data_IF_362292304374
#
_entry.id   IF_362292304374
#
_cell.length_a   1.000
_cell.length_b   1.000
_cell.length_c   1.000
_cell.angle_alpha   90.00
_cell.angle_beta   90.00
_cell.angle_gamma   90.00
#
_symmetry.space_group_name_H-M   'P 1'
#
loop_
_entity.id
_entity.type
_entity.pdbx_description
1 polymer ?
#
# COMPACT_ATOMS: atom_id res chain seq x y z
N UNK A 1 19.28 17.40 -4.77
CA UNK A 1 18.56 18.07 -4.28
C UNK A 1 18.13 17.19 -2.38
N UNK A 2 17.66 18.44 -2.00
CA UNK A 2 17.21 18.31 -0.46
C UNK A 2 15.97 17.31 -0.64
N UNK A 3 16.22 16.24 0.39
CA UNK A 3 15.23 14.99 0.69
C UNK A 3 13.91 15.90 1.47
N UNK A 4 13.82 16.69 2.08
CA UNK A 4 12.64 17.67 2.58
C UNK A 4 12.54 18.88 2.17
N UNK A 5 11.46 19.63 2.06
CA UNK A 5 11.33 20.93 1.61
C UNK A 5 10.26 21.18 2.79
N UNK A 6 10.61 22.50 2.96
CA UNK A 6 9.37 23.18 4.06
C UNK A 6 8.64 24.55 3.28
N UNK A 7 7.46 23.63 3.64
CA UNK A 7 6.38 24.32 3.02
C UNK A 7 5.13 25.21 4.06
N UNK A 8 5.44 26.51 3.86
CA UNK A 8 4.86 27.70 4.61
C UNK A 8 3.28 28.15 4.60
N UNK A 9 2.88 27.91 3.26
CA UNK A 9 2.11 29.03 2.58
C UNK A 9 1.46 28.06 1.78
N UNK A 10 -0.19 28.30 1.14
CA UNK A 10 -0.58 27.40 0.20
C UNK A 10 0.57 27.62 -1.16
N UNK A 11 0.73 29.42 -1.71
CA UNK A 11 0.98 29.87 -2.04
C UNK A 11 2.77 29.12 -2.89
N UNK A 12 3.53 28.57 -1.91
CA UNK A 12 4.79 27.73 -1.71
C UNK A 12 4.64 26.41 -2.54
N UNK A 13 3.62 25.77 -1.82
CA UNK A 13 3.02 24.41 -2.13
C UNK A 13 2.84 24.55 -3.09
N UNK A 14 1.82 25.40 -3.98
CA UNK A 14 1.79 25.07 -5.66
C UNK A 14 2.72 25.53 -6.13
N UNK A 15 3.84 26.45 -5.88
CA UNK A 15 5.14 26.28 -6.65
C UNK A 15 5.70 25.04 -7.11
N UNK A 16 5.92 24.81 -5.51
CA UNK A 16 6.62 23.34 -5.39
C UNK A 16 5.65 21.81 -6.45
N UNK A 17 4.53 22.02 -6.16
CA UNK A 17 3.73 20.75 -7.04
C UNK A 17 3.51 20.34 -8.29
N UNK A 18 4.06 22.10 -9.09
CA UNK A 18 4.22 22.32 -10.54
C UNK A 18 5.39 21.61 -10.81
N UNK A 19 6.22 21.05 -9.86
CA UNK A 19 7.46 20.33 -10.81
C UNK A 19 7.32 19.07 -10.69
N UNK A 20 6.13 18.56 -9.69
CA UNK A 20 5.85 17.06 -9.80
C UNK A 20 4.05 16.80 -10.03
N UNK A 21 3.63 17.10 -11.73
CA UNK A 21 2.68 16.90 -12.35
C UNK A 21 1.33 15.65 -12.15
N UNK A 22 0.60 15.71 -11.57
CA UNK A 22 -0.70 14.72 -11.05
C UNK A 22 -0.87 13.63 -12.21
N UNK A 23 -0.21 14.10 -13.76
CA UNK A 23 -0.30 12.88 -14.37
C UNK A 23 0.71 11.79 -14.10
N UNK A 24 1.62 12.34 -13.75
CA UNK A 24 3.04 11.55 -13.36
C UNK A 24 3.03 10.79 -11.90
N UNK A 25 2.61 12.10 -11.32
CA UNK A 25 2.37 11.85 -9.35
C UNK A 25 1.14 11.38 -8.37
N UNK A 26 1.72 11.20 -7.98
CA UNK A 26 -0.03 10.77 -6.64
C UNK A 26 0.21 11.21 -5.25
N UNK A 27 -0.02 11.86 -4.31
CA UNK A 27 0.25 12.35 -3.42
C UNK A 27 -0.81 11.96 -2.17
N UNK A 28 -0.15 12.03 -1.25
CA UNK A 28 -0.61 11.63 0.50
C UNK A 28 -0.36 12.55 1.49
N UNK A 29 -1.13 12.88 2.17
CA UNK A 29 -1.10 14.17 3.27
C UNK A 29 -1.21 13.52 4.61
N UNK A 30 -0.40 13.82 5.46
CA UNK A 30 -0.29 12.93 6.92
C UNK A 30 0.01 14.20 7.88
N UNK A 31 -0.85 14.12 8.97
CA UNK A 31 -1.00 15.78 9.57
C UNK A 31 -0.25 15.13 10.80
N UNK A 32 1.24 14.19 10.70
CA UNK A 32 1.90 14.04 11.43
C UNK A 32 3.26 13.05 10.66
N UNK A 33 4.78 12.39 11.36
CA UNK A 33 5.06 11.59 10.89
C UNK A 33 4.78 10.68 11.31
N UNK A 34 4.96 9.74 10.52
CA UNK A 34 4.85 8.43 10.90
C UNK A 34 5.88 7.43 10.62
N UNK A 35 6.59 6.39 11.43
CA UNK A 35 7.78 5.69 11.51
C UNK A 35 7.59 4.67 10.05
N UNK A 36 6.64 4.69 9.83
CA UNK A 36 5.89 3.62 8.55
C UNK A 36 4.70 3.81 8.28
N UNK A 37 4.28 3.79 6.98
CA UNK A 37 3.23 4.20 6.59
C UNK A 37 2.03 3.09 6.31
N UNK A 38 1.95 2.55 7.08
CA UNK A 38 0.79 1.11 7.15
C UNK A 38 -0.62 1.89 7.12
N UNK A 39 -1.10 0.37 6.78
CA UNK A 39 -2.30 0.72 6.05
C UNK A 39 -3.39 0.50 7.38
N UNK A 40 -4.41 0.90 7.60
CA UNK A 40 -5.38 1.11 8.40
C UNK A 40 -5.50 -0.80 9.48
N UNK A 41 -5.65 -1.52 8.78
CA UNK A 41 -5.71 -3.27 8.71
C UNK A 41 -4.71 -3.67 9.93
N UNK A 42 -3.25 -3.36 9.30
CA UNK A 42 -1.51 -3.37 9.74
C UNK A 42 -1.31 -2.90 10.58
N UNK A 43 -2.13 -1.56 10.93
CA UNK A 43 -1.30 -0.90 12.08
C UNK A 43 -1.34 -1.67 13.70
N UNK A 44 -3.07 -2.04 13.78
CA UNK A 44 -3.10 -2.40 15.37
C UNK A 44 -2.59 -3.72 15.25
N UNK A 45 -1.40 -4.57 14.63
CA UNK A 45 -1.23 -5.38 15.46
C UNK A 45 0.32 -4.50 15.95
N UNK A 46 0.40 -4.66 17.21
CA UNK A 46 1.21 -4.30 18.23
C UNK A 46 2.18 -5.50 18.77
N UNK A 47 2.18 -6.41 18.05
CA UNK A 47 2.67 -7.74 18.69
C UNK A 47 3.86 -7.78 19.83
N UNK A 48 3.26 -8.81 20.48
CA UNK A 48 4.48 -9.33 21.89
C UNK A 48 4.70 -10.57 21.40
N UNK A 49 5.92 -10.92 21.59
CA UNK A 49 6.96 -12.31 21.79
C UNK A 49 5.88 -13.71 22.34
N UNK A 50 4.47 -12.87 23.14
CA UNK A 50 3.86 -13.68 23.96
C UNK A 50 2.43 -13.69 23.46
N UNK A 51 2.24 -12.75 22.30
CA UNK A 51 0.60 -12.86 21.74
C UNK A 51 0.94 -13.38 20.39
N UNK A 52 -0.57 -14.45 20.18
CA UNK A 52 -0.59 -15.03 18.54
C UNK A 52 -1.46 -14.36 17.92
N UNK A 53 -2.70 -13.40 18.65
CA UNK A 53 -3.88 -12.89 18.63
C UNK A 53 -3.38 -11.90 17.18
N UNK A 54 -4.09 -12.07 16.05
CA UNK A 54 -4.25 -10.98 15.26
C UNK A 54 -5.35 -10.13 14.95
N UNK A 55 -4.85 -8.79 14.63
CA UNK A 55 -6.04 -8.08 14.71
C UNK A 55 -7.24 -8.50 13.63
N UNK A 56 -8.31 -8.57 14.34
CA UNK A 56 -8.89 -9.70 13.06
C UNK A 56 -10.13 -9.08 12.01
N UNK A 57 -9.12 -8.26 11.36
CA UNK A 57 -9.58 -7.21 10.10
C UNK A 57 -10.24 -8.13 9.20
N UNK A 58 -9.39 -9.51 8.95
CA UNK A 58 -10.32 -9.85 7.69
C UNK A 58 -11.25 -11.18 8.45
N UNK A 59 -11.50 -11.12 9.28
CA UNK A 59 -13.06 -11.60 9.91
C UNK A 59 -14.00 -10.78 9.87
N UNK A 60 -13.58 -9.87 10.11
CA UNK A 60 -14.25 -7.54 10.20
C UNK A 60 -14.99 -8.01 8.42
N UNK A 61 -13.77 -8.31 7.82
CA UNK A 61 -14.52 -7.66 6.18
C UNK A 61 -15.42 -8.79 5.59
N UNK A 62 -14.80 -9.85 6.22
CA UNK A 62 -15.67 -11.29 5.92
C UNK A 62 -17.10 -11.48 6.23
N UNK A 63 -17.42 -10.57 7.30
CA UNK A 63 -18.53 -10.70 7.75
C UNK A 63 -19.57 -9.80 7.60
N UNK A 64 -19.12 -8.14 7.18
CA UNK A 64 -19.20 -7.26 6.38
C UNK A 64 -19.46 -7.47 5.39
N UNK A 65 -18.62 -8.25 4.34
CA UNK A 65 -18.69 -8.64 3.03
C UNK A 65 -20.20 -9.61 3.25
N UNK A 66 -20.55 -11.02 3.66
CA UNK A 66 -21.85 -11.46 3.92
C UNK A 66 -22.80 -10.91 3.81
N UNK A 67 -22.88 -9.73 4.95
CA UNK A 67 -24.17 -8.29 5.36
C UNK A 67 -24.82 -8.04 4.56
N UNK A 68 -23.54 -7.32 3.53
CA UNK A 68 -24.09 -6.20 3.13
C UNK A 68 -23.94 -6.68 1.16
N UNK A 69 -23.29 -8.17 0.91
CA UNK A 69 -23.81 -8.46 -0.50
C UNK A 69 -25.27 -8.83 -0.83
N UNK A 70 -25.86 -8.95 -0.33
CA UNK A 70 -27.45 -8.94 -1.01
C UNK A 70 -27.74 -8.01 -1.63
N UNK A 71 -27.33 -6.51 -0.64
CA UNK A 71 -28.15 -5.47 -1.19
C UNK A 71 -26.68 -4.90 -2.47
N UNK A 72 -26.11 -4.93 -2.46
CA UNK A 72 -24.73 -4.02 -3.22
C UNK A 72 -25.23 -4.61 -5.05
N UNK A 73 -24.91 -3.41 -5.54
CA UNK A 73 -24.79 -3.30 -7.03
C UNK A 73 -23.11 -3.86 -7.75
N UNK A 74 -23.31 -4.48 -8.52
CA UNK A 74 -22.52 -5.30 -9.09
C UNK A 74 -20.45 -4.53 -8.57
N UNK A 75 -21.29 -3.05 -9.35
CA UNK A 75 -19.70 -2.03 -9.12
C UNK A 75 -19.52 -2.29 -7.91
N UNK A 76 -20.05 -2.21 -6.97
CA UNK A 76 -20.10 -2.04 -5.12
C UNK A 76 -19.62 -2.96 -4.94
N UNK A 77 -19.65 -4.27 -5.21
CA UNK A 77 -19.38 -5.86 -5.63
C UNK A 77 -18.04 -6.04 -5.85
N UNK A 78 -17.75 -6.16 -6.93
CA UNK A 78 -16.26 -5.78 -7.41
C UNK A 78 -15.41 -4.90 -6.91
N UNK A 79 -15.78 -3.55 -6.28
CA UNK A 79 -14.93 -3.14 -5.39
C UNK A 79 -15.25 -2.74 -4.05
N UNK A 80 -15.02 -4.26 -3.90
CA UNK A 80 -16.10 -4.29 -1.88
C UNK A 80 -14.72 -3.87 -1.19
N UNK A 81 -13.59 -4.11 -1.36
CA UNK A 81 -12.53 -3.79 -0.33
C UNK A 81 -12.35 -2.20 -0.17
N UNK A 82 -12.36 -1.28 -1.00
CA UNK A 82 -12.96 0.08 -0.95
C UNK A 82 -13.93 0.88 -0.26
N UNK A 83 -15.54 -0.53 -1.00
CA UNK A 83 -16.84 -0.09 -0.16
C UNK A 83 -16.32 0.17 1.29
N UNK A 84 -15.88 -1.15 1.93
CA UNK A 84 -15.88 -1.61 3.22
C UNK A 84 -14.68 -0.70 3.99
N UNK A 85 -13.66 -0.28 3.22
CA UNK A 85 -12.97 1.04 4.19
C UNK A 85 -13.71 2.44 4.10
N UNK A 86 -14.48 2.61 2.91
CA UNK A 86 -15.18 3.82 3.16
C UNK A 86 -16.13 3.82 4.19
N UNK A 87 -16.85 2.76 4.59
CA UNK A 87 -17.46 2.28 5.76
C UNK A 87 -16.78 2.29 7.04
N UNK A 88 -15.46 2.07 7.08
CA UNK A 88 -14.73 2.19 8.15
C UNK A 88 -14.19 0.39 8.51
N UNK A 89 -14.51 0.05 7.33
CA UNK A 89 -13.82 -1.69 8.07
C UNK A 89 -12.29 -0.97 7.61
N UNK A 90 -11.61 -2.08 8.85
CA UNK A 90 -9.69 -1.34 8.46
C UNK A 90 -9.81 -2.77 6.93
N UNK A 91 -8.68 -1.88 5.89
CA UNK A 91 -8.58 -2.12 4.85
C UNK A 91 -6.77 -2.71 4.76
N UNK A 92 -6.21 -3.45 4.43
CA UNK A 92 -4.80 -3.21 3.60
C UNK A 92 -4.19 -2.18 2.70
N UNK A 93 -5.73 -0.86 2.66
CA UNK A 93 -5.25 -0.25 1.71
C UNK A 93 -4.72 0.83 2.29
N UNK A 94 -4.24 2.04 1.20
CA UNK A 94 -3.70 3.01 1.94
C UNK A 94 -4.14 4.34 0.91
N UNK A 95 -4.94 5.23 1.67
CA UNK A 95 -5.07 6.27 0.56
C UNK A 95 -4.13 7.40 -0.16
N UNK A 96 -3.94 7.40 -1.56
CA UNK A 96 -3.51 8.34 -2.27
C UNK A 96 -4.54 9.15 -3.39
N UNK A 97 -3.89 10.47 -3.62
CA UNK A 97 -5.25 10.96 -4.32
C UNK A 97 -4.19 11.51 -5.65
N UNK A 98 -5.03 12.08 -6.82
CA UNK A 98 -4.18 12.69 -7.54
C UNK A 98 -4.51 14.38 -7.69
N UNK A 99 -5.15 14.77 -6.55
CA UNK A 99 -5.43 16.14 -6.05
C UNK A 99 -4.34 16.45 -4.76
N UNK A 100 -3.48 17.15 -5.55
CA UNK A 100 -2.06 17.59 -4.37
C UNK A 100 -2.77 18.47 -3.08
N UNK A 101 -3.83 19.19 -3.34
CA UNK A 101 -4.75 20.54 -2.99
C UNK A 101 -5.35 19.50 -1.77
N UNK A 102 -5.99 18.29 -2.16
CA UNK A 102 -6.50 17.33 -1.26
C UNK A 102 -5.47 16.94 -0.20
N UNK A 103 -4.07 16.12 -0.86
CA UNK A 103 -3.51 16.08 -0.16
C UNK A 103 -3.01 16.81 1.30
N UNK A 104 -3.03 17.95 0.92
CA UNK A 104 -2.07 19.59 1.72
C UNK A 104 -3.33 19.64 2.52
N UNK A 105 -4.48 19.51 2.47
CA UNK A 105 -5.49 19.70 3.74
C UNK A 105 -5.54 18.41 4.18
N UNK A 106 -5.10 17.16 3.91
CA UNK A 106 -4.86 16.17 5.12
C UNK A 106 -3.97 15.87 5.76
N UNK A 107 -2.65 16.58 5.33
CA UNK A 107 -1.73 17.04 5.60
C UNK A 107 -1.59 18.29 7.20
N UNK A 108 -2.99 18.99 6.81
CA UNK A 108 -2.97 19.62 7.91
C UNK A 108 -4.13 19.64 9.00
N UNK A 109 -4.88 18.35 8.94
CA UNK A 109 -5.61 17.95 9.50
C UNK A 109 -5.39 17.63 10.17
N UNK A 110 -5.38 18.13 11.58
CA UNK A 110 -5.36 17.87 12.91
C UNK A 110 -4.42 19.25 13.38
N UNK A 111 -5.15 19.49 14.68
CA UNK A 111 -4.55 20.99 15.69
C UNK A 111 -3.62 20.44 16.69
N UNK A 112 -2.21 19.47 16.30
CA UNK A 112 -1.48 18.66 17.15
C UNK A 112 -0.34 20.18 16.63
N UNK A 113 0.71 20.26 17.63
CA UNK A 113 2.24 20.94 17.16
C UNK A 113 2.99 20.36 16.17
N UNK A 114 2.56 18.85 15.79
CA UNK A 114 3.10 18.34 15.07
C UNK A 114 3.31 18.77 13.54
N UNK A 115 4.14 18.87 12.72
CA UNK A 115 4.06 19.49 11.14
C UNK A 115 3.55 18.17 10.53
N UNK A 116 2.87 18.52 9.48
CA UNK A 116 2.55 17.80 8.41
C UNK A 116 3.10 17.55 7.35
N UNK A 117 3.07 16.59 6.77
CA UNK A 117 3.91 15.63 5.67
C UNK A 117 2.91 15.35 4.31
N UNK A 118 3.49 16.16 3.31
CA UNK A 118 2.58 15.52 1.89
C UNK A 118 4.10 14.85 1.29
N UNK A 119 3.42 13.80 0.87
CA UNK A 119 4.28 12.54 0.02
C UNK A 119 3.75 12.33 -1.13
N UNK A 120 5.26 12.35 -1.97
CA UNK A 120 4.91 11.50 -3.36
C UNK A 120 4.93 10.61 -3.99
N UNK A 121 4.17 9.76 -4.88
CA UNK A 121 3.93 8.65 -5.43
C UNK A 121 4.37 9.00 -7.01
N UNK A 122 4.84 7.83 -7.73
CA UNK A 122 4.66 7.19 -9.08
C UNK A 122 3.36 7.45 -9.20
N UNK A 123 2.57 7.65 -10.69
CA UNK A 123 1.33 6.73 -10.68
C UNK A 123 1.84 5.52 -11.91
N UNK A 124 3.17 5.35 -12.44
CA UNK A 124 3.31 4.01 -13.04
C UNK A 124 3.44 2.75 -12.36
N UNK A 125 3.35 2.90 -11.26
CA UNK A 125 3.29 1.40 -10.45
C UNK A 125 2.37 0.23 -11.09
N UNK A 126 2.41 -0.81 -10.71
CA UNK A 126 1.91 -2.02 -11.06
C UNK A 126 0.00 -2.42 -10.66
N UNK A 127 -0.42 -2.21 -11.80
CA UNK A 127 -2.32 -1.82 -11.28
C UNK A 127 -2.98 -3.48 -11.07
N UNK A 128 -3.08 -3.50 -10.02
CA UNK A 128 -3.86 -4.87 -9.69
C UNK A 128 -4.80 -4.97 -9.14
N UNK A 129 -6.15 -3.88 -10.16
CA UNK A 129 -7.41 -3.66 -10.19
C UNK A 129 -7.98 -4.73 -10.08
N UNK A 130 -7.80 -5.84 -11.27
CA UNK A 130 -8.89 -6.45 -11.84
C UNK A 130 -8.32 -8.00 -11.07
N UNK A 131 -7.51 -8.52 -9.99
CA UNK A 131 -6.86 -9.53 -9.60
C UNK A 131 -7.54 -9.11 -8.09
N UNK A 132 -7.71 -7.42 -7.27
CA UNK A 132 -8.34 -7.54 -6.23
C UNK A 132 -10.04 -7.49 -6.76
N UNK A 133 -10.19 -7.78 -7.75
CA UNK A 133 -11.69 -7.37 -8.15
C UNK A 133 -11.99 -9.10 -8.01
N UNK A 134 -10.87 -9.97 -8.25
CA UNK A 134 -11.67 -11.44 -8.27
C UNK A 134 -11.17 -11.85 -6.95
N UNK A 135 -11.08 -11.18 -5.93
CA UNK A 135 -10.34 -11.40 -4.43
C UNK A 135 -11.09 -10.09 -3.79
N UNK A 136 -12.93 -9.90 -3.88
CA UNK A 136 -12.94 -8.32 -3.44
C UNK A 136 -12.77 -8.56 -1.66
N UNK A 137 -12.69 -9.86 -0.82
CA UNK A 137 -12.46 -9.60 0.67
C UNK A 137 -11.41 -10.46 1.06
N UNK A 138 -10.41 -10.81 0.45
CA UNK A 138 -9.16 -12.05 0.62
C UNK A 138 -7.64 -11.08 0.20
N UNK A 139 -7.29 -12.07 1.44
CA UNK A 139 -5.95 -11.66 1.34
C UNK A 139 -5.39 -11.83 -0.37
N UNK A 140 -4.90 -10.82 -1.05
CA UNK A 140 -4.50 -10.79 -2.51
C UNK A 140 -2.91 -11.58 -2.75
N UNK A 141 -2.10 -11.43 -1.59
CA UNK A 141 -0.71 -11.78 -1.82
C UNK A 141 -1.13 -13.36 -1.80
N UNK A 142 -1.48 -13.75 -0.30
CA UNK A 142 -2.04 -15.36 -0.20
C UNK A 142 -2.44 -16.54 -1.74
N UNK A 143 -3.38 -15.03 -1.96
CA UNK A 143 -3.84 -16.11 -3.14
C UNK A 143 -3.43 -16.03 -4.18
N UNK A 144 -2.33 -14.90 -4.72
CA UNK A 144 -1.34 -15.17 -5.97
C UNK A 144 -0.21 -16.47 -5.35
N UNK A 145 0.63 -15.78 -4.20
CA UNK A 145 1.76 -16.28 -4.04
C UNK A 145 1.35 -17.73 -2.96
N UNK A 146 0.42 -18.10 -2.58
CA UNK A 146 0.17 -19.39 -2.10
C UNK A 146 -0.62 -20.11 -2.37
N UNK A 147 -1.23 -19.85 -2.21
CA UNK A 147 -3.17 -20.79 -2.73
C UNK A 147 -3.12 -21.19 -4.37
N UNK A 148 -3.29 -20.37 -5.08
CA UNK A 148 -3.54 -20.74 -6.62
C UNK A 148 -2.61 -20.85 -7.29
N UNK A 149 -2.36 -21.29 -7.83
CA UNK A 149 -1.30 -21.84 -9.11
C UNK A 149 -1.53 -21.29 -10.47
N UNK A 150 -2.85 -20.70 -10.90
CA UNK A 150 -3.61 -20.15 -12.34
C UNK A 150 -3.80 -18.99 -11.79
N UNK A 151 -3.55 -18.30 -11.44
CA UNK A 151 -4.14 -16.55 -10.65
C UNK A 151 -2.99 -16.02 -10.33
N UNK A 152 -1.31 -16.04 -9.81
CA UNK A 152 -0.43 -16.11 -9.88
C UNK A 152 -0.06 -15.62 -11.36
N UNK A 153 0.04 -16.08 -11.90
CA UNK A 153 0.42 -15.90 -13.88
C UNK A 153 -0.27 -14.49 -14.51
N UNK A 154 -1.24 -14.58 -13.37
CA UNK A 154 -1.97 -12.83 -14.00
C UNK A 154 -1.37 -11.74 -13.64
N UNK A 155 -0.34 -11.98 -13.09
CA UNK A 155 0.36 -10.90 -12.70
C UNK A 155 1.79 -10.78 -14.30
N UNK A 156 2.16 -11.75 -14.87
CA UNK A 156 2.75 -11.49 -15.86
C UNK A 156 2.84 -10.34 -16.99
N UNK A 157 1.66 -10.53 -17.59
CA UNK A 157 1.48 -9.29 -17.94
C UNK A 157 2.03 -8.01 -17.74
N UNK A 158 1.33 -7.49 -16.61
CA UNK A 158 1.52 -6.45 -15.56
C UNK A 158 2.95 -6.41 -15.34
N UNK A 159 3.64 -7.24 -15.01
CA UNK A 159 5.11 -7.51 -14.65
C UNK A 159 6.21 -6.49 -15.58
N UNK A 160 5.38 -7.67 -16.72
CA UNK A 160 5.97 -7.26 -18.08
C UNK A 160 5.98 -5.61 -18.81
N UNK A 161 4.94 -5.25 -18.63
CA UNK A 161 4.88 -3.89 -18.55
C UNK A 161 5.79 -2.98 -17.46
N UNK A 162 5.20 -3.06 -16.38
CA UNK A 162 6.13 -3.04 -15.26
C UNK A 162 8.03 -2.44 -15.71
N UNK A 163 8.50 -3.70 -16.09
CA UNK A 163 9.79 -3.75 -15.98
C UNK A 163 10.00 -3.33 -17.58
N UNK A 164 9.39 -3.11 -18.78
CA UNK A 164 9.78 -2.31 -19.44
C UNK A 164 9.51 -0.83 -19.09
N UNK A 165 8.75 -0.38 -18.74
CA UNK A 165 8.53 1.01 -18.09
C UNK A 165 9.25 1.91 -17.60
N UNK A 166 9.71 0.46 -15.73
CA UNK A 166 10.14 1.25 -14.60
C UNK A 166 11.70 0.19 -14.86
N UNK A 167 12.61 -0.02 -15.17
CA UNK A 167 13.50 -0.75 -15.52
C UNK A 167 14.45 -0.60 -14.17
N UNK A 168 14.80 0.49 -13.68
CA UNK A 168 15.61 0.48 -12.99
C UNK A 168 14.88 0.16 -11.23
N UNK A 169 13.52 0.57 -11.07
CA UNK A 169 12.86 0.10 -9.63
C UNK A 169 12.72 -1.01 -10.03
N UNK A 170 12.64 -1.92 -11.09
CA UNK A 170 12.40 -3.46 -11.45
C UNK A 170 13.99 -3.86 -10.97
N UNK A 171 14.82 -3.92 -11.65
CA UNK A 171 16.20 -4.08 -11.33
C UNK A 171 16.52 -4.19 -9.53
N UNK A 172 16.07 -3.07 -9.18
CA UNK A 172 15.93 -2.73 -7.78
C UNK A 172 15.64 -3.85 -6.79
N UNK A 173 14.03 -3.67 -7.22
CA UNK A 173 13.35 -4.83 -6.86
C UNK A 173 13.80 -6.50 -6.31
N UNK A 174 14.24 -6.90 -7.68
CA UNK A 174 15.23 -8.27 -8.33
C UNK A 174 16.31 -8.45 -7.40
N UNK A 175 16.89 -7.46 -7.49
CA UNK A 175 18.39 -7.44 -6.03
C UNK A 175 17.68 -7.42 -4.79
N UNK A 176 16.74 -6.78 -4.41
CA UNK A 176 16.17 -6.71 -2.86
C UNK A 176 15.62 -8.18 -2.55
N UNK A 177 15.31 -8.58 -3.95
CA UNK A 177 14.31 -10.29 -3.54
C UNK A 177 15.22 -10.96 -3.36
N UNK A 178 16.50 -11.10 -4.57
CA UNK A 178 17.77 -11.58 -4.58
C UNK A 178 18.23 -12.02 -2.86
N UNK A 179 18.38 -10.82 -2.24
CA UNK A 179 19.48 -10.62 -1.19
C UNK A 179 18.23 -11.07 0.28
N UNK A 180 17.55 -10.74 -0.08
CA UNK A 180 16.18 -11.03 0.65
C UNK A 180 16.19 -12.57 0.57
N UNK A 181 16.12 -13.59 -0.07
CA UNK A 181 15.99 -14.70 -0.63
C UNK A 181 17.39 -15.08 0.14
N UNK A 182 18.45 -14.98 -0.38
CA UNK A 182 19.72 -15.62 0.28
C UNK A 182 19.24 -15.08 1.81
N UNK A 183 19.48 -14.11 2.30
CA UNK A 183 19.37 -14.26 3.38
C UNK A 183 18.86 -14.81 4.47
N UNK A 184 17.69 -14.83 4.12
CA UNK A 184 16.35 -15.97 5.29
C UNK A 184 16.62 -17.49 4.86
N UNK A 185 16.99 -17.33 3.60
CA UNK A 185 16.58 -19.14 2.76
C UNK A 185 18.20 -19.71 2.70
N UNK A 186 18.88 -18.90 3.36
CA UNK A 186 20.83 -20.09 2.74
C UNK A 186 20.83 -21.01 3.59
N UNK A 187 20.15 -21.52 4.53
CA UNK A 187 20.73 -22.72 5.09
C UNK A 187 19.38 -23.30 4.57
N UNK A 188 19.51 -24.25 3.88
CA UNK A 188 18.73 -25.79 3.34
C UNK A 188 19.85 -26.99 3.06
N UNK A 189 18.33 -28.13 3.11
CA UNK A 189 18.51 -29.42 2.78
C UNK A 189 18.73 -29.93 1.29
N UNK A 190 17.87 -29.18 0.38
CA UNK A 190 17.72 -29.25 -0.88
C UNK A 190 19.02 -29.23 -1.93
N UNK A 191 18.95 -29.93 -2.32
CA UNK A 191 20.32 -29.67 -3.48
C UNK A 191 20.19 -28.66 -4.78
N UNK A 192 19.37 -29.05 -4.97
CA UNK A 192 18.74 -27.92 -6.56
C UNK A 192 18.50 -26.10 -5.81
N UNK A 193 18.10 -26.30 -4.41
CA UNK A 193 18.12 -25.39 -3.80
C UNK A 193 19.49 -24.43 -3.05
N UNK A 194 20.09 -25.28 -2.61
CA UNK A 194 21.73 -25.20 -2.59
C UNK A 194 22.57 -24.58 -4.12
N UNK A 195 22.21 -25.35 -5.24
CA UNK A 195 22.66 -24.65 -6.19
C UNK A 195 22.31 -23.24 -6.54
N UNK A 196 20.50 -23.18 -6.49
CA UNK A 196 20.18 -21.66 -6.74
C UNK A 196 20.83 -20.83 -6.00
N UNK A 197 21.11 -20.92 -4.31
CA UNK A 197 21.23 -19.94 -3.52
C UNK A 197 22.96 -19.27 -3.97
N UNK A 198 23.55 -20.55 -4.39
CA UNK A 198 25.28 -20.26 -4.72
C UNK A 198 25.28 -19.49 -6.01
N UNK A 199 24.02 -20.05 -6.98
CA UNK A 199 24.45 -18.75 -8.46
C UNK A 199 23.63 -17.14 -7.63
N UNK A 200 22.63 -17.39 -6.69
CA UNK A 200 22.11 -15.71 -6.15
C UNK A 200 22.66 -15.05 -5.26
N UNK A 201 23.79 -16.21 -4.79
CA UNK A 201 25.07 -15.33 -3.93
C UNK A 201 26.35 -14.83 -4.76
N UNK A 202 26.47 -14.66 -6.46
CA UNK A 202 27.56 -14.31 -6.71
C UNK A 202 27.29 -12.70 -7.08
N UNK A 203 28.20 -11.98 -7.38
CA UNK A 203 28.12 -10.55 -7.42
C UNK A 203 27.46 -10.09 -8.70
N UNK A 204 27.41 -11.10 -9.87
CA UNK A 204 26.46 -10.53 -10.54
C UNK A 204 25.64 -12.35 -10.68
N UNK A 205 24.46 -12.75 -10.92
CA UNK A 205 23.96 -14.00 -11.13
C UNK A 205 23.45 -14.02 -12.36
N UNK A 206 23.55 -15.48 -12.33
CA UNK A 206 23.41 -15.86 -13.94
C UNK A 206 21.86 -15.99 -13.90
N UNK A 207 20.98 -15.17 -14.45
CA UNK A 207 19.36 -15.47 -14.54
C UNK A 207 19.16 -16.83 -15.38
N UNK A 208 19.24 -16.98 -16.04
CA UNK A 208 19.24 -18.38 -17.06
C UNK A 208 19.80 -19.68 -16.27
N UNK A 209 20.49 -19.29 -15.14
CA UNK A 209 21.13 -20.50 -14.08
C UNK A 209 20.23 -20.65 -12.87
N UNK A 210 19.98 -19.52 -12.78
CA UNK A 210 18.51 -19.35 -11.50
C UNK A 210 17.01 -19.93 -12.25
N UNK A 211 16.88 -18.99 -13.51
CA UNK A 211 15.83 -20.08 -14.27
C UNK A 211 15.65 -21.95 -14.12
N UNK A 212 16.49 -22.38 -14.44
CA UNK A 212 16.84 -23.38 -14.51
C UNK A 212 16.36 -24.11 -13.42
N UNK A 213 17.32 -23.67 -11.74
CA UNK A 213 17.33 -24.02 -10.61
C UNK A 213 15.38 -23.68 -10.48
N UNK A 214 15.27 -22.91 -10.80
CA UNK A 214 13.27 -22.65 -10.43
C UNK A 214 12.59 -23.18 -10.63
N UNK A 215 12.81 -23.46 -12.30
CA UNK A 215 11.88 -24.81 -13.01
C UNK A 215 11.73 -26.32 -12.48
N UNK A 216 12.95 -26.69 -11.89
CA UNK A 216 13.30 -27.61 -11.42
C UNK A 216 12.45 -27.72 -9.57
N UNK A 217 12.79 -26.89 -9.06
CA UNK A 217 11.69 -26.70 -8.07
C UNK A 217 10.13 -26.09 -8.02
N UNK A 218 9.96 -25.23 -9.06
CA UNK A 218 8.62 -25.36 -9.06
C UNK A 218 8.18 -25.36 -10.46
N UNK A 219 7.41 -26.08 -11.70
CA UNK A 219 7.70 -26.61 -12.64
C UNK A 219 6.18 -25.85 -13.29
N UNK A 220 5.24 -24.79 -12.67
CA UNK A 220 4.25 -24.36 -12.44
C UNK A 220 4.25 -23.17 -13.49
N UNK A 221 5.31 -22.87 -13.66
CA UNK A 221 5.30 -21.85 -14.91
C UNK A 221 6.11 -22.19 -16.19
N UNK A 222 6.29 -23.56 -16.41
CA UNK A 222 7.20 -24.02 -17.39
C UNK A 222 6.78 -24.13 -18.83
N UNK A 223 5.20 -23.75 -18.78
CA UNK A 223 4.06 -23.57 -20.28
C UNK A 223 4.16 -22.09 -20.27
N UNK A 224 4.13 -21.26 -19.64
CA UNK A 224 4.17 -20.12 -19.84
C UNK A 224 5.36 -19.39 -20.59
N UNK A 225 6.91 -19.87 -20.80
CA UNK A 225 7.78 -19.64 -21.52
C UNK A 225 7.48 -19.59 -23.27
N UNK A 226 6.49 -19.34 -23.62
CA UNK A 226 6.31 -19.13 -25.29
C UNK A 226 6.77 -18.00 -25.38
N UNK A 227 8.03 -17.65 -25.78
CA UNK A 227 8.44 -16.50 -27.02
C UNK A 227 8.66 -15.87 -26.29
N UNK A 228 7.53 -14.20 -25.27
CA UNK A 228 7.84 -13.23 -25.43
C UNK A 228 7.94 -12.52 -24.08
N UNK A 229 8.73 -13.18 -22.88
CA UNK A 229 8.62 -13.02 -21.43
C UNK A 229 10.42 -13.11 -21.67
N UNK A 230 10.51 -11.14 -20.47
CA UNK A 230 11.68 -11.12 -19.81
C UNK A 230 11.96 -12.17 -18.66
N UNK A 231 13.53 -12.67 -19.11
CA UNK A 231 14.38 -13.92 -17.90
C UNK A 231 13.93 -12.90 -16.51
N UNK A 232 14.38 -12.03 -16.32
CA UNK A 232 14.23 -10.89 -15.13
C UNK A 232 12.66 -10.77 -14.91
N UNK A 233 11.58 -11.36 -15.38
CA UNK A 233 10.72 -11.00 -15.06
C UNK A 233 9.89 -12.47 -14.63
N UNK A 234 10.38 -13.59 -15.07
CA UNK A 234 10.17 -14.83 -14.95
C UNK A 234 10.78 -14.84 -13.86
N UNK A 235 12.58 -14.93 -13.56
CA UNK A 235 12.90 -15.11 -12.64
C UNK A 235 11.98 -14.35 -10.88
N UNK A 236 11.69 -13.11 -11.14
CA UNK A 236 11.58 -12.26 -10.53
C UNK A 236 9.70 -13.30 -9.33
N UNK A 237 9.10 -13.16 -10.61
CA UNK A 237 7.65 -13.79 -10.38
C UNK A 237 8.47 -15.17 -9.66
N UNK A 238 8.62 -16.34 -10.07
CA UNK A 238 9.11 -17.56 -9.37
C UNK A 238 9.63 -17.34 -8.05
N UNK A 239 10.66 -16.53 -8.10
CA UNK A 239 11.64 -16.36 -6.80
C UNK A 239 10.54 -15.86 -5.87
N UNK A 240 9.95 -14.81 -5.86
CA UNK A 240 8.76 -14.36 -4.94
C UNK A 240 7.85 -15.14 -4.42
N UNK A 241 7.26 -16.51 -4.96
CA UNK A 241 6.63 -17.44 -4.86
C UNK A 241 7.16 -18.40 -4.53
N UNK A 242 8.46 -18.74 -4.65
CA UNK A 242 9.13 -19.69 -3.56
C UNK A 242 9.30 -19.02 -2.27
N UNK A 243 9.53 -17.91 -2.27
CA UNK A 243 9.67 -17.41 -1.18
C UNK A 243 8.88 -16.83 -0.47
N UNK A 244 8.01 -16.68 -0.52
CA UNK A 244 6.65 -16.50 0.34
C UNK A 244 6.03 -18.17 0.77
N UNK A 245 6.35 -19.07 -0.14
CA UNK A 245 5.50 -20.13 0.00
C UNK A 245 6.51 -20.90 1.90
N UNK A 246 8.12 -20.24 1.52
CA UNK A 246 9.03 -20.91 1.83
C UNK A 246 8.96 -19.70 4.00
N UNK A 247 8.28 -18.79 3.76
CA UNK A 247 8.33 -17.71 4.60
C UNK A 247 6.68 -17.90 5.63
N UNK A 248 6.16 -19.11 4.89
CA UNK A 248 4.85 -19.24 6.04
C UNK A 248 5.50 -20.52 6.79
N UNK A 249 6.58 -21.25 6.99
CA UNK A 249 7.00 -22.41 7.59
C UNK A 249 8.75 -22.13 8.15
N UNK A 250 8.78 -20.79 7.78
CA UNK A 250 10.35 -20.29 8.23
C UNK A 250 10.27 -20.31 9.85
N UNK A 251 11.42 -20.36 10.46
CA UNK A 251 11.24 -20.34 11.99
C UNK A 251 11.79 -19.18 13.00
N UNK A 252 12.23 -18.14 11.95
CA UNK A 252 12.38 -17.10 12.24
C UNK A 252 11.35 -16.06 12.00
N UNK A 253 11.04 -14.42 12.20
CA UNK A 253 10.15 -13.57 12.21
C UNK A 253 10.78 -12.96 11.09
N UNK A 254 10.03 -12.80 10.00
CA UNK A 254 10.41 -11.93 8.26
C UNK A 254 9.35 -10.59 8.48
N UNK A 255 9.97 -10.25 9.38
CA UNK A 255 8.80 -8.52 9.31
C UNK A 255 8.37 -7.68 8.29
N UNK A 256 9.21 -7.85 6.92
CA UNK A 256 9.26 -6.59 5.98
C UNK A 256 9.13 -7.36 4.35
N UNK A 257 8.45 -6.97 3.79
CA UNK A 257 8.66 -7.29 2.30
C UNK A 257 9.03 -6.15 1.62
N UNK A 258 10.59 -5.71 1.45
CA UNK A 258 11.29 -4.94 1.01
C UNK A 258 11.30 -4.72 -1.18
N UNK A 259 11.24 -6.10 -1.21
CA UNK A 259 11.27 -6.45 -2.65
C UNK A 259 10.06 -6.10 -3.60
N UNK A 260 9.45 -6.03 -3.07
CA UNK A 260 7.89 -5.81 -3.84
C UNK A 260 7.52 -4.10 -4.10
N UNK A 261 7.49 -4.32 -5.58
CA UNK A 261 7.29 -2.34 -6.10
C UNK A 261 5.51 -2.22 -5.14
N UNK A 262 5.21 -0.92 -5.57
CA UNK A 262 4.10 -0.41 -4.92
C UNK A 262 3.04 -1.09 -5.89
N UNK A 263 2.14 -1.75 -5.48
CA UNK A 263 1.08 -2.32 -5.82
C UNK A 263 -0.67 -1.16 -6.09
N UNK A 264 -1.18 -0.56 -7.03
CA UNK A 264 -1.56 0.61 -7.40
C UNK A 264 -3.53 -0.30 -7.45
N UNK A 265 -4.56 0.20 -6.76
CA UNK A 265 -5.60 -0.47 -6.87
C UNK A 265 -6.49 1.28 -7.37
N UNK A 266 -7.29 0.87 -8.12
CA UNK A 266 -8.22 1.98 -8.89
C UNK A 266 -9.79 1.30 -9.15
N UNK A 267 -10.36 1.54 -7.82
CA UNK A 267 -11.64 1.03 -7.95
C UNK A 267 -13.10 1.84 -8.74
N UNK A 268 -14.00 1.69 -9.29
CA UNK A 268 -14.70 2.69 -9.82
C UNK A 268 -15.74 3.02 -8.11
N UNK A 269 -15.62 4.03 -8.07
CA UNK A 269 -15.91 4.73 -7.14
C UNK A 269 -17.57 5.36 -7.00
N UNK A 270 -18.74 5.05 -6.54
CA UNK A 270 -19.78 5.11 -6.11
C UNK A 270 -20.32 6.52 -5.63
N UNK A 271 -19.77 6.19 -4.57
CA UNK A 271 -19.69 7.09 -3.10
C UNK A 271 -19.26 8.63 -3.74
N UNK A 272 -20.00 9.57 -3.08
CA UNK A 272 -19.39 10.89 -3.11
C UNK A 272 -17.73 10.99 -3.08
N UNK A 273 -17.48 10.55 -1.14
CA UNK A 273 -16.61 10.57 -0.97
C UNK A 273 -15.28 10.51 -1.90
N UNK A 274 -15.30 9.26 -2.41
CA UNK A 274 -14.31 8.59 -3.42
C UNK A 274 -13.76 9.85 -4.85
N UNK A 275 -15.18 10.34 -5.05
CA UNK A 275 -15.02 11.06 -6.27
C UNK A 275 -14.33 12.16 -6.00
N UNK A 276 -15.13 13.16 -5.19
CA UNK A 276 -14.38 14.39 -4.43
C UNK A 276 -13.07 14.19 -4.11
N UNK A 277 -12.25 13.49 -3.30
CA UNK A 277 -11.41 13.45 -3.23
C UNK A 277 -9.92 13.06 -4.07
N UNK A 278 -11.07 12.36 -5.49
CA UNK A 278 -10.28 11.84 -6.69
C UNK A 278 -9.02 10.94 -6.04
N UNK A 279 -9.66 9.79 -5.23
CA UNK A 279 -8.91 8.87 -4.45
C UNK A 279 -8.48 7.78 -4.98
N UNK A 280 -6.95 7.32 -5.21
CA UNK A 280 -6.77 5.78 -5.62
C UNK A 280 -5.90 5.12 -3.94
N UNK A 281 -5.88 4.07 -4.32
CA UNK A 281 -5.20 3.19 -3.29
C UNK A 281 -3.98 2.51 -3.79
N UNK A 282 -3.12 2.69 -2.71
CA UNK A 282 -2.43 1.83 -3.07
C UNK A 282 -2.30 0.37 -2.23
N UNK A 283 -2.60 -0.71 -2.38
CA UNK A 283 -2.43 -2.17 -1.61
C UNK A 283 -1.47 -2.41 -0.91
N UNK A 284 -1.23 -2.43 -0.22
CA UNK A 284 -0.28 -3.04 1.22
C UNK A 284 -0.30 -4.51 1.44
N UNK A 285 0.74 -5.22 0.41
CA UNK A 285 0.82 -6.31 0.81
C UNK A 285 1.69 -6.89 1.75
N UNK A 286 0.76 -8.14 2.43
CA UNK A 286 1.40 -8.58 3.72
C UNK A 286 1.21 -10.07 3.73
N UNK A 287 1.57 -10.79 4.70
CA UNK A 287 1.22 -12.49 5.04
C UNK A 287 1.01 -12.22 6.60
N UNK A 288 0.62 -13.27 7.31
CA UNK A 288 0.43 -13.40 8.85
C UNK A 288 0.27 -14.95 9.00
N UNK A 289 1.37 -15.43 9.72
CA UNK A 289 1.80 -16.74 9.60
C UNK A 289 2.29 -17.04 11.56
N UNK A 290 2.20 -18.18 12.14
CA UNK A 290 2.59 -18.65 13.60
C UNK A 290 4.03 -18.97 13.24
N UNK A 291 5.15 -17.95 14.26
CA UNK A 291 6.32 -19.12 13.72
C UNK A 291 6.69 -20.10 14.52
N UNK A 292 7.64 -21.08 14.09
CA UNK A 292 7.67 -22.26 14.70
C UNK A 292 8.52 -22.13 15.88
N UNK A 293 9.45 -21.24 15.88
CA UNK A 293 10.44 -21.43 17.32
C UNK A 293 9.60 -20.87 18.76
N UNK A 294 9.42 -19.88 18.77
CA UNK A 294 8.62 -19.04 19.67
C UNK A 294 7.54 -19.08 20.16
N UNK A 295 6.69 -19.76 19.07
CA UNK A 295 4.95 -20.24 18.72
C UNK A 295 4.62 -18.38 18.96
N UNK A 296 4.70 -17.58 18.50
CA UNK A 296 4.14 -15.93 18.20
C UNK A 296 3.85 -15.46 16.92
N UNK A 297 3.18 -14.55 16.81
CA UNK A 297 2.63 -14.33 15.25
C UNK A 297 3.06 -13.63 14.71
N UNK A 298 3.91 -13.63 13.41
CA UNK A 298 4.62 -12.48 12.75
C UNK A 298 3.72 -12.01 11.33
N UNK A 299 3.56 -10.50 11.36
CA UNK A 299 2.73 -9.82 10.20
C UNK A 299 4.16 -9.42 9.45
N UNK A 300 4.39 -10.00 8.57
CA UNK A 300 5.29 -9.75 7.46
C UNK A 300 4.66 -8.62 6.34
N UNK A 301 4.90 -7.64 6.74
CA UNK A 301 4.37 -5.71 5.81
C UNK A 301 5.28 -5.31 5.00
N UNK A 302 4.29 -4.95 3.85
CA UNK A 302 4.92 -4.31 2.57
C UNK A 302 5.56 -3.21 3.23
N UNK A 303 6.64 -2.53 2.71
CA UNK A 303 7.58 -1.15 2.94
C UNK A 303 6.44 -0.37 2.12
N UNK A 304 5.91 0.60 2.03
CA UNK A 304 5.83 1.18 0.82
C UNK A 304 6.80 2.74 0.95
N UNK A 305 6.86 2.73 -0.48
CA UNK A 305 8.04 3.34 -1.31
C UNK A 305 7.46 4.83 -1.83
N UNK A 306 8.41 6.30 -1.56
CA UNK A 306 7.80 7.09 -1.95
C UNK A 306 8.77 7.91 -2.61
N UNK A 307 8.84 8.76 -3.48
CA UNK A 307 9.64 9.70 -3.87
C UNK A 307 10.25 11.10 -3.12
N UNK A 308 10.90 11.44 -3.84
CA UNK A 308 11.38 13.02 -2.79
C UNK A 308 11.02 13.91 -3.44
N UNK A 309 10.79 15.44 -3.41
CA UNK A 309 11.44 15.62 -1.72
C UNK A 309 10.04 14.95 -1.36
N UNK A 310 10.08 15.40 0.33
CA UNK A 310 8.77 15.42 1.15
C UNK A 310 8.60 16.22 1.55
N UNK A 311 7.29 16.95 1.38
CA UNK A 311 7.04 18.31 1.76
C UNK A 311 6.49 18.40 3.28
N UNK A 312 6.85 19.24 4.04
CA UNK A 312 7.07 19.17 5.52
C UNK A 312 5.96 20.33 5.90
N UNK A 313 4.57 20.25 6.29
CA UNK A 313 3.78 21.42 6.19
C UNK A 313 3.64 21.91 7.95
N UNK A 314 4.15 23.25 7.80
CA UNK A 314 4.16 23.82 9.63
C UNK A 314 3.39 24.94 9.64
N UNK A 315 2.74 25.52 8.79
CA UNK A 315 1.50 26.46 8.86
C UNK A 315 0.06 26.15 8.64
N UNK A 316 -0.02 24.79 9.59
CA UNK A 316 -1.35 24.20 9.08
C UNK A 316 -2.50 24.77 9.02
N UNK A 317 -2.47 25.57 10.27
CA UNK A 317 -4.07 26.53 10.44
C UNK A 317 -3.74 27.82 9.07
N UNK A 318 -2.89 28.03 8.59
CA UNK A 318 -2.90 29.41 7.74
C UNK A 318 -3.44 29.00 6.50
N UNK A 319 -2.51 27.57 6.10
CA UNK A 319 -3.20 26.94 4.90
C UNK A 319 -4.13 26.37 4.94
N UNK A 320 -5.07 25.69 6.00
CA UNK A 320 -6.46 25.35 6.30
C UNK A 320 -7.34 26.33 5.63
N UNK A 321 -7.34 27.58 6.28
CA UNK A 321 -7.65 28.82 6.04
C UNK A 321 -7.51 29.23 4.30
N UNK A 322 -6.68 29.52 4.02
CA UNK A 322 -6.33 29.53 2.57
C UNK A 322 -6.93 28.63 1.56
N UNK A 323 -7.11 27.21 2.09
CA UNK A 323 -7.81 25.94 1.17
C UNK A 323 -9.27 26.68 1.16
N UNK A 324 -9.56 26.65 2.48
CA UNK A 324 -11.07 27.03 2.84
C UNK A 324 -11.55 28.10 1.87
N UNK A 325 -10.90 28.79 1.79
CA UNK A 325 -10.94 30.13 0.61
C UNK A 325 -11.18 29.56 -0.46
N UNK A 326 -10.70 28.94 -1.35
CA UNK A 326 -10.67 28.16 -2.55
C UNK A 326 -11.69 27.00 -2.93
N UNK A 327 -12.18 26.39 -1.45
CA UNK A 327 -13.47 25.60 -1.43
C UNK A 327 -12.99 24.11 -1.58
N UNK A 328 -11.61 24.11 -0.99
CA UNK A 328 -11.12 22.87 -0.41
C UNK A 328 -11.15 22.53 1.19
N UNK A 329 -12.34 22.08 1.17
CA UNK A 329 -12.63 21.93 3.08
C UNK A 329 -13.26 20.88 3.25
N UNK A 330 -13.76 20.66 4.55
CA UNK A 330 -14.29 19.28 4.87
C UNK A 330 -15.84 18.66 4.15
N UNK A 331 -16.60 20.21 4.28
CA UNK A 331 -17.99 19.84 3.01
C UNK A 331 -17.83 19.78 2.02
N UNK A 332 -16.74 20.32 1.26
CA UNK A 332 -16.33 19.72 -0.35
C UNK A 332 -15.97 18.32 -0.42
N UNK A 333 -15.17 18.12 0.81
CA UNK A 333 -14.63 16.83 0.68
C UNK A 333 -15.58 15.20 1.09
N UNK A 334 -16.13 15.32 2.25
CA UNK A 334 -16.94 14.76 2.49
C UNK A 334 -18.26 13.97 2.37
N UNK A 335 -18.91 15.34 1.93
CA UNK A 335 -20.39 15.51 1.03
C UNK A 335 -21.44 14.90 1.80
N UNK A 336 -21.45 14.46 3.05
CA UNK A 336 -22.22 13.57 4.17
C UNK A 336 -22.36 14.62 5.32
N UNK A 337 -23.99 14.74 5.37
CA UNK A 337 -24.70 15.60 6.23
C UNK A 337 -24.25 15.14 7.80
N UNK A 338 -23.15 14.51 8.05
CA UNK A 338 -23.09 14.75 9.49
C UNK A 338 -21.43 15.26 9.33
N UNK A 339 -20.82 14.98 8.27
CA UNK A 339 -19.74 16.07 7.88
C UNK A 339 -20.62 17.75 7.59
N UNK A 340 -21.20 17.86 6.94
CA UNK A 340 -21.71 19.01 5.92
C UNK A 340 -22.03 20.11 7.31
N UNK A 341 -22.73 18.96 8.53
CA UNK A 341 -23.43 19.97 9.68
C UNK A 341 -22.24 20.44 10.65
N UNK A 342 -21.44 19.70 10.97
CA UNK A 342 -20.25 19.77 11.79
C UNK A 342 -19.58 20.67 11.03
N UNK A 343 -19.24 20.45 9.98
CA UNK A 343 -18.45 21.65 8.80
C UNK A 343 -19.26 22.93 9.01
N UNK A 344 -20.58 23.43 9.21
CA UNK A 344 -21.22 24.77 9.14
C UNK A 344 -21.20 25.08 10.43
N UNK A 345 -21.41 23.95 11.41
CA UNK A 345 -21.70 24.85 13.12
C UNK A 345 -20.40 24.92 13.66
N UNK A 346 -19.07 24.45 13.06
CA UNK A 346 -17.73 24.62 13.39
C UNK A 346 -17.49 26.03 13.08
N UNK A 347 -17.77 26.76 12.03
CA UNK A 347 -17.51 27.88 10.83
C UNK A 347 -18.46 28.85 12.05
N UNK A 348 -19.44 28.75 12.12
CA UNK A 348 -20.50 29.93 12.71
C UNK A 348 -19.81 29.74 14.24
N UNK A 349 -19.72 29.12 14.66
CA UNK A 349 -18.61 29.17 16.49
C UNK A 349 -17.84 29.69 16.35
N UNK A 350 -17.01 29.70 15.35
CA UNK A 350 -15.62 30.52 15.11
C UNK A 350 -15.56 31.87 14.72
N UNK A 351 -16.85 32.13 14.18
CA UNK A 351 -16.77 33.76 13.38
C UNK A 351 -17.91 34.74 14.69
N UNK A 352 -18.48 33.39 15.46
CA UNK A 352 -19.29 34.15 16.65
C UNK A 352 -18.45 34.08 17.53
N UNK A 353 -16.97 33.96 17.83
CA UNK A 353 -16.32 34.00 19.25
C UNK A 353 -16.49 32.56 19.94
N UNK A 354 -16.98 32.10 19.71
CA UNK A 354 -17.19 31.21 20.44
C UNK A 354 -16.55 29.93 20.28
N UNK A 355 -15.23 29.84 21.61
CA UNK A 355 -14.41 28.78 22.09
C UNK A 355 -15.10 27.60 22.51
N UNK A 356 -15.68 26.58 22.13
CA UNK A 356 -15.75 25.28 22.89
C UNK A 356 -14.56 24.83 23.14
N UNK A 357 -14.42 24.76 24.73
CA UNK A 357 -12.88 23.65 24.83
C UNK A 357 -12.99 22.52 24.15
N UNK A 358 -11.96 21.82 23.25
CA UNK A 358 -12.43 20.84 22.61
C UNK A 358 -12.19 19.89 24.11
N UNK A 359 -12.78 19.12 24.43
CA UNK A 359 -12.39 17.78 24.88
C UNK A 359 -11.90 17.42 24.18
N UNK A 360 -10.73 16.33 24.28
CA UNK A 360 -10.16 15.29 23.42
C UNK A 360 -10.94 14.36 23.09
N UNK A 361 -11.09 14.33 21.87
CA UNK A 361 -12.14 12.90 21.52
C UNK A 361 -10.82 12.13 21.15
N UNK A 362 -10.58 11.00 21.83
CA UNK A 362 -10.23 9.50 21.80
C UNK A 362 -11.16 9.22 20.76
N UNK A 363 -10.94 9.35 19.25
CA UNK A 363 -11.26 8.18 18.46
C UNK A 363 -11.22 6.72 18.23
N UNK A 364 -11.69 6.16 18.41
CA UNK A 364 -11.80 4.55 18.75
C UNK A 364 -11.65 3.71 16.80
#
# INVERSE_FOLDING_TARGET
MTNQLIINSLSAYIDEIEKFPSSEFLYRGEAKEYRERTSSALRQYKGTFYDTKEYPFSIMLDDFYREVTPVLSNVEHENFIAFAQHYGIPTPLIDVTKSPLVALYFACQNETEENGYVYLFEDNYIDITKIIQKYPNQNVLEELFVNNEKDFLSLLPVLEKYYKTNKTDFDTNLSNLLKDYHHYFSETIDAVEKQLIEEIKKDIPDLWMVTHYLKELDNSTSFVLSNDLSIEVFVYLNLARSFFRKAYNYGEPIWWINFLPNLMYRPIMKFDRGLNQRGLFLYQSYASYVEEVYSFRVQMVQRIRFKKPVFIIKNKEGILKSLDNIGINRMALFKDYDNTAAYIKSKHEMNSGFVIEKKRCHQQ
#
